data_IF_874293799972
#
_entry.id   IF_874293799972
#
_cell.length_a   1.000
_cell.length_b   1.000
_cell.length_c   1.000
_cell.angle_alpha   90.00
_cell.angle_beta   90.00
_cell.angle_gamma   90.00
#
_symmetry.space_group_name_H-M   'P 1'
#
loop_
_entity.id
_entity.type
_entity.pdbx_description
1 polymer ?
#
# COMPACT_ATOMS: atom_id res chain seq x y z
N UNK A 1 11.98 -19.49 1.45
CA UNK A 1 11.81 -20.04 2.81
C UNK A 1 12.77 -19.61 3.40
N UNK A 2 13.26 -18.54 4.59
CA UNK A 2 11.87 -18.92 5.55
C UNK A 2 11.49 -17.54 5.85
N UNK A 3 9.82 -17.25 5.96
CA UNK A 3 9.22 -16.49 6.41
C UNK A 3 9.29 -16.20 7.97
N UNK A 4 10.32 -16.54 8.68
CA UNK A 4 10.37 -16.66 10.21
C UNK A 4 10.92 -15.75 10.76
N UNK A 5 11.57 -14.94 10.43
CA UNK A 5 11.93 -13.29 10.73
C UNK A 5 11.30 -12.36 10.88
N UNK A 6 10.17 -12.37 10.07
CA UNK A 6 8.99 -11.22 10.17
C UNK A 6 7.78 -11.25 11.42
N UNK A 7 7.89 -12.09 12.34
CA UNK A 7 7.01 -12.42 13.36
C UNK A 7 7.51 -12.08 14.61
N UNK A 8 8.51 -10.75 15.13
CA UNK A 8 8.95 -10.58 15.89
C UNK A 8 8.70 -8.72 16.82
N UNK A 9 8.08 -8.46 15.55
CA UNK A 9 7.40 -7.14 16.13
C UNK A 9 5.67 -6.78 15.07
N UNK A 10 4.72 -6.75 15.81
CA UNK A 10 3.35 -6.67 14.96
C UNK A 10 3.26 -6.41 14.19
N UNK A 11 3.05 -6.44 12.81
CA UNK A 11 3.37 -6.18 11.39
C UNK A 11 1.38 -6.65 10.88
N UNK A 12 0.84 -5.59 10.90
CA UNK A 12 -0.39 -5.40 10.58
C UNK A 12 -0.37 -5.05 8.72
N UNK A 13 0.55 -4.96 8.17
CA UNK A 13 1.25 -5.05 6.68
C UNK A 13 0.90 -6.14 6.52
N UNK A 14 0.43 -5.79 4.82
CA UNK A 14 0.17 -7.08 3.84
C UNK A 14 1.20 -6.78 2.51
N UNK A 15 1.97 -5.55 2.61
CA UNK A 15 2.93 -4.83 1.58
C UNK A 15 3.54 -6.60 1.20
N UNK A 16 4.62 -7.45 1.87
CA UNK A 16 5.31 -8.41 1.60
C UNK A 16 4.35 -9.33 0.53
N UNK A 17 2.85 -9.36 0.63
CA UNK A 17 2.25 -10.91 0.14
C UNK A 17 1.84 -10.04 -0.94
N UNK A 18 1.58 -8.50 -1.37
CA UNK A 18 0.72 -8.29 -2.23
C UNK A 18 1.46 -7.44 -3.23
N UNK A 19 2.41 -6.85 -2.91
CA UNK A 19 3.20 -5.62 -3.54
C UNK A 19 3.35 -6.27 -5.16
N UNK A 20 3.67 -7.44 -5.53
CA UNK A 20 3.70 -8.15 -6.64
C UNK A 20 2.75 -7.92 -7.21
N UNK A 21 1.73 -8.55 -6.87
CA UNK A 21 0.11 -8.33 -7.51
C UNK A 21 -0.22 -7.52 -7.82
N UNK A 22 -0.26 -6.51 -6.77
CA UNK A 22 -0.43 -4.60 -7.03
C UNK A 22 0.15 -3.98 -8.30
N UNK A 23 1.40 -3.98 -8.48
CA UNK A 23 1.91 -3.81 -9.81
C UNK A 23 1.66 -4.67 -10.29
N UNK A 24 1.12 -6.36 -10.92
CA UNK A 24 0.78 -6.35 -12.16
C UNK A 24 -0.52 -6.09 -12.23
N UNK A 25 -1.17 -5.70 -11.47
CA UNK A 25 -2.68 -5.12 -11.44
C UNK A 25 -2.61 -3.63 -11.91
N UNK A 26 -2.05 -3.12 -11.61
CA UNK A 26 -1.96 -1.44 -12.01
C UNK A 26 -1.46 -1.40 -12.92
N UNK A 27 -0.65 -2.22 -13.62
CA UNK A 27 0.07 -2.01 -15.05
C UNK A 27 -1.00 -2.70 -16.27
N UNK A 28 -2.23 -3.99 -15.70
CA UNK A 28 -2.98 -4.32 -16.69
C UNK A 28 -4.45 -3.37 -16.51
N UNK A 29 -4.79 -2.09 -15.55
CA UNK A 29 -5.74 -2.04 -15.88
C UNK A 29 -5.34 -0.29 -15.89
N UNK A 30 -5.38 0.28 -17.36
CA UNK A 30 -4.58 1.82 -17.68
C UNK A 30 -5.49 2.67 -17.59
N UNK A 31 -7.54 2.18 -17.36
CA UNK A 31 -8.68 2.91 -17.57
C UNK A 31 -8.69 3.38 -16.12
N UNK A 32 -7.49 2.78 -15.10
CA UNK A 32 -8.23 2.85 -13.98
C UNK A 32 -7.38 3.85 -13.35
N UNK A 33 -6.96 5.27 -12.58
CA UNK A 33 -6.47 6.02 -12.20
C UNK A 33 -6.18 5.69 -10.87
N UNK A 34 -5.18 5.19 -10.50
CA UNK A 34 -4.21 5.21 -9.60
C UNK A 34 -3.50 5.87 -8.40
N UNK A 35 -3.71 6.56 -7.45
CA UNK A 35 -3.19 7.09 -6.26
C UNK A 35 -2.57 6.35 -5.29
N UNK A 36 -1.00 6.44 -5.33
CA UNK A 36 -0.19 5.29 -4.10
C UNK A 36 -0.01 6.58 -3.07
N UNK A 37 -0.53 6.30 -1.74
CA UNK A 37 0.06 6.55 -0.65
C UNK A 37 0.71 5.80 0.45
N UNK A 38 2.13 5.15 0.25
CA UNK A 38 2.81 4.30 0.67
C UNK A 38 2.75 5.09 2.45
N UNK A 39 2.57 4.07 3.23
CA UNK A 39 3.00 4.48 5.09
C UNK A 39 4.52 5.42 5.02
N UNK A 40 4.44 6.48 5.91
CA UNK A 40 5.84 6.95 6.13
C UNK A 40 6.74 6.04 6.26
N UNK A 41 6.62 5.01 7.15
CA UNK A 41 7.28 4.00 7.80
C UNK A 41 8.26 3.04 6.67
N UNK A 42 6.74 2.60 5.78
CA UNK A 42 6.97 1.68 4.71
C UNK A 42 8.60 1.06 4.02
N UNK A 43 9.18 2.34 3.51
CA UNK A 43 10.33 2.00 3.24
C UNK A 43 11.52 1.44 4.38
N UNK A 44 11.51 2.43 4.99
CA UNK A 44 12.42 1.78 6.48
C UNK A 44 12.31 0.59 6.81
N UNK A 45 10.87 0.36 7.26
CA UNK A 45 10.27 -1.19 7.48
C UNK A 45 11.16 -2.00 6.72
N UNK A 46 10.46 -2.23 5.44
CA UNK A 46 11.43 -3.55 4.26
C UNK A 46 12.80 -3.35 3.97
N UNK A 47 13.65 -2.35 4.19
CA UNK A 47 14.96 -2.40 4.60
C UNK A 47 15.38 -2.36 6.14
N UNK A 48 15.04 -2.41 6.84
CA UNK A 48 15.27 -2.96 8.05
C UNK A 48 15.52 -4.56 8.35
N UNK A 49 13.74 -5.06 7.98
CA UNK A 49 13.73 -6.08 8.15
C UNK A 49 14.42 -7.36 6.97
N UNK A 50 15.29 -6.61 5.90
CA UNK A 50 16.00 -6.79 4.92
C UNK A 50 15.33 -7.52 3.76
N UNK A 51 13.82 -6.88 3.83
CA UNK A 51 13.01 -8.05 2.87
C UNK A 51 13.26 -7.26 1.28
N UNK A 52 13.15 -5.96 1.32
CA UNK A 52 14.02 -5.24 0.26
C UNK A 52 15.00 -4.31 0.30
N UNK A 53 15.91 -4.72 -0.32
CA UNK A 53 16.83 -3.86 -0.12
C UNK A 53 16.32 -2.36 -0.96
N UNK A 54 17.16 -1.28 -0.57
CA UNK A 54 16.97 -0.04 -0.89
C UNK A 54 16.62 0.24 -2.44
N UNK A 55 17.56 -0.18 -3.15
CA UNK A 55 17.14 -0.29 -4.59
C UNK A 55 16.46 -1.20 -4.96
N UNK A 56 16.33 -2.29 -4.53
CA UNK A 56 14.49 -3.22 -4.78
C UNK A 56 13.40 -2.20 -4.95
N UNK A 57 13.67 -1.53 -3.30
CA UNK A 57 12.45 -0.60 -3.33
C UNK A 57 12.42 0.51 -4.05
N UNK A 58 13.43 0.89 -4.35
CA UNK A 58 13.64 2.33 -5.49
C UNK A 58 12.95 1.87 -6.80
N UNK A 59 13.26 1.08 -7.44
CA UNK A 59 12.87 0.56 -8.94
C UNK A 59 11.47 -0.16 -8.67
N UNK A 60 11.08 -0.37 -7.45
CA UNK A 60 10.07 -1.01 -7.68
C UNK A 60 8.65 0.21 -7.58
N UNK A 61 8.95 0.92 -6.63
CA UNK A 61 8.40 2.55 -6.50
C UNK A 61 8.42 3.89 -7.74
N UNK A 62 9.88 3.44 -8.70
CA UNK A 62 10.06 4.23 -9.62
C UNK A 62 9.48 3.52 -11.55
N UNK A 63 8.94 2.42 -10.87
CA UNK A 63 8.44 1.36 -12.27
C UNK A 63 7.15 1.86 -11.78
N UNK A 64 6.28 1.99 -10.62
CA UNK A 64 4.94 2.07 -10.42
C UNK A 64 4.70 3.45 -10.71
N UNK A 65 5.60 4.60 -10.82
CA UNK A 65 4.97 5.77 -10.86
C UNK A 65 5.34 6.32 -12.39
N UNK A 66 6.49 5.69 -12.84
CA UNK A 66 6.48 5.47 -14.48
C UNK A 66 5.16 5.27 -15.08
N UNK A 67 4.21 4.50 -15.22
CA UNK A 67 2.72 4.16 -15.41
C UNK A 67 2.00 5.66 -15.57
N UNK A 68 1.38 5.63 -17.05
CA UNK A 68 0.48 7.03 -17.27
C UNK A 68 -0.85 7.16 -16.24
N UNK A 69 -1.12 6.04 -15.75
CA UNK A 69 -2.43 5.78 -14.94
C UNK A 69 -1.88 6.00 -13.21
N UNK A 70 -0.55 6.37 -12.84
CA UNK A 70 -0.47 6.12 -11.34
C UNK A 70 0.44 7.84 -10.81
N UNK A 71 -0.09 7.94 -10.04
CA UNK A 71 0.81 8.77 -9.43
C UNK A 71 0.80 9.03 -8.10
N UNK A 72 2.20 8.85 -7.07
CA UNK A 72 2.52 9.23 -5.57
C UNK A 72 1.89 10.60 -5.26
N UNK A 73 1.19 10.19 -3.80
CA UNK A 73 0.80 10.96 -2.92
C UNK A 73 1.55 11.18 -1.82
N UNK A 74 2.51 11.72 -1.65
CA UNK A 74 3.56 12.08 -0.21
C UNK A 74 2.82 12.68 0.22
N UNK A 75 2.78 13.89 0.02
CA UNK A 75 2.55 14.89 1.25
C UNK A 75 0.98 15.64 1.37
N UNK A 76 1.13 16.33 2.07
CA UNK A 76 -0.15 17.36 2.53
C UNK A 76 -1.55 15.98 2.84
N UNK A 77 -2.89 16.77 3.02
CA UNK A 77 -3.88 16.58 3.43
C UNK A 77 -4.94 15.56 2.53
N UNK A 78 -4.88 14.25 2.93
CA UNK A 78 -5.41 13.28 2.14
C UNK A 78 -7.03 13.15 2.38
N UNK A 79 -7.65 14.55 2.78
CA UNK A 79 -9.16 14.70 3.02
C UNK A 79 -9.62 14.75 1.82
N UNK A 80 -8.92 16.09 0.97
CA UNK A 80 -9.29 16.00 -0.81
C UNK A 80 -8.92 14.70 -1.38
N UNK A 81 -8.07 13.77 -1.35
CA UNK A 81 -7.90 12.60 -2.65
C UNK A 81 -9.43 11.57 -2.01
N UNK A 82 -9.66 11.45 -0.40
CA UNK A 82 -11.26 10.92 -0.50
C UNK A 82 -12.32 11.16 -0.91
N UNK A 83 -12.56 12.88 -0.95
CA UNK A 83 -13.61 13.03 -1.17
C UNK A 83 -13.48 12.94 -2.90
N UNK A 84 -12.05 12.99 -3.21
CA UNK A 84 -12.43 12.46 -4.85
C UNK A 84 -12.07 11.64 -5.36
N UNK A 85 -11.93 10.29 -4.87
CA UNK A 85 -11.71 9.01 -4.76
C UNK A 85 -12.91 8.22 -5.50
N UNK A 86 -12.95 7.13 -6.28
CA UNK A 86 -13.88 6.26 -6.37
C UNK A 86 -14.05 5.02 -5.26
N UNK A 87 -13.04 4.73 -4.89
CA UNK A 87 -12.66 3.27 -3.84
C UNK A 87 -11.84 3.75 -3.02
N UNK A 88 -11.30 3.12 -1.81
CA UNK A 88 -10.14 2.64 -1.16
C UNK A 88 -9.43 1.08 -1.33
N UNK A 89 -7.95 0.78 -1.60
CA UNK A 89 -7.49 -0.52 -0.95
C UNK A 89 -6.50 0.08 0.37
N UNK A 90 -6.99 -0.78 1.42
CA UNK A 90 -5.83 -0.31 2.52
C UNK A 90 -5.69 -1.45 3.72
N UNK A 91 -4.39 -1.33 4.01
CA UNK A 91 -4.22 -2.55 5.42
C UNK A 91 -4.13 -1.48 6.67
N UNK A 92 -4.59 -0.24 6.49
CA UNK A 92 -4.43 1.00 7.69
C UNK A 92 -5.80 0.90 8.51
N UNK A 93 -5.97 0.43 9.24
CA UNK A 93 -6.59 0.99 10.88
C UNK A 93 -7.37 2.45 10.63
N UNK A 94 -6.25 2.99 10.57
CA UNK A 94 -6.23 4.70 10.93
C UNK A 94 -7.33 5.17 9.66
N UNK A 95 -6.95 4.92 8.53
CA UNK A 95 -7.52 5.08 7.35
C UNK A 95 -8.89 4.27 7.20
N UNK A 96 -9.04 3.33 7.61
CA UNK A 96 -10.43 2.69 7.94
C UNK A 96 -11.07 3.31 8.26
N UNK A 97 -10.64 4.40 10.01
CA UNK A 97 -11.59 4.78 10.23
C UNK A 97 -12.25 6.69 9.65
N UNK A 98 -10.87 6.85 9.03
CA UNK A 98 -10.83 8.38 8.12
C UNK A 98 -11.42 8.09 7.25
N UNK A 99 -11.59 7.18 6.28
CA UNK A 99 -12.17 7.17 5.10
C UNK A 99 -13.81 6.96 5.16
N UNK A 100 -14.44 5.78 6.21
CA UNK A 100 -15.76 6.01 6.43
C UNK A 100 -16.80 6.69 6.73
N UNK A 101 -16.39 8.35 6.57
CA UNK A 101 -17.11 9.35 6.74
C UNK A 101 -17.36 9.60 5.31
N UNK A 102 -16.26 9.10 4.37
CA UNK A 102 -16.36 9.35 2.39
C UNK A 102 -17.42 8.67 2.06
N UNK A 103 -17.72 8.05 2.82
CA UNK A 103 -19.17 6.95 2.55
C UNK A 103 -19.27 6.24 1.12
N UNK A 104 -17.64 5.33 0.50
CA UNK A 104 -17.36 5.43 -0.57
C UNK A 104 -16.81 3.75 -0.22
N UNK A 105 -16.96 2.65 -1.31
CA UNK A 105 -16.68 1.29 -1.21
C UNK A 105 -15.16 1.28 -0.81
N UNK A 106 -14.26 0.74 0.01
CA UNK A 106 -13.21 0.33 0.66
C UNK A 106 -12.95 -1.56 1.04
N UNK A 107 -12.17 -1.68 0.40
CA UNK A 107 -11.03 -3.32 0.14
C UNK A 107 -10.34 -3.13 1.39
N UNK A 108 -10.55 -3.86 2.78
CA UNK A 108 -9.98 -3.75 3.75
C UNK A 108 -8.87 -4.97 3.50
N UNK A 109 -7.32 -5.01 3.76
CA UNK A 109 -6.56 -5.79 3.47
C UNK A 109 -6.34 -6.23 4.70
N UNK A 110 -6.49 -7.93 5.26
CA UNK A 110 -6.37 -8.17 6.77
C UNK A 110 -5.09 -8.86 6.15
N UNK A 111 -4.47 -8.35 7.55
CA UNK A 111 -3.38 -9.83 7.74
C UNK A 111 -3.73 -10.79 8.94
N UNK A 112 -2.76 -11.98 8.75
CA UNK A 112 -3.22 -13.05 8.89
C UNK A 112 -3.13 -13.08 10.60
N UNK A 113 -3.01 -12.19 11.02
CA UNK A 113 -2.76 -11.99 12.86
C UNK A 113 -4.10 -11.71 13.66
N UNK A 114 -4.80 -11.34 12.58
CA UNK A 114 -6.47 -11.14 12.82
C UNK A 114 -7.50 -12.77 13.02
N UNK A 115 -7.04 -13.88 12.54
CA UNK A 115 -7.60 -14.99 12.21
C UNK A 115 -7.25 -15.64 13.76
N UNK A 116 -8.40 -15.63 14.31
CA UNK A 116 -8.87 -16.84 15.39
C UNK A 116 -8.57 -18.12 15.29
#
# INVERSE_FOLDING_TARGET
>A
MNSASFYLGGNFGTFDRNFSFFKEYIKKNESILFCLKPHPNLKRALINTGFLSYDQYENYMNELISFQNVFLYDEGSYIELFKHSDAMITDSVSFLSEYLPANKPLLFLESDWYAF
#
